data_IF_984638220916
#
_entry.id   IF_984638220916
#
_cell.length_a   1.000
_cell.length_b   1.000
_cell.length_c   1.000
_cell.angle_alpha   90.00
_cell.angle_beta   90.00
_cell.angle_gamma   90.00
#
_symmetry.space_group_name_H-M   'P 1'
#
loop_
_entity.id
_entity.type
_entity.pdbx_description
1 polymer ?
#
# COMPACT_ATOMS: atom_id res chain seq x y z
N UNK A 1 1.53 7.62 54.13
CA UNK A 1 -0.13 7.38 54.15
C UNK A 1 -0.54 6.80 52.31
N UNK A 2 0.19 5.78 52.25
CA UNK A 2 -0.70 4.73 51.96
C UNK A 2 -2.26 4.90 51.42
N UNK A 3 -2.40 4.24 49.81
CA UNK A 3 -3.63 3.36 49.09
C UNK A 3 -2.95 3.35 47.62
N UNK A 4 -1.98 2.40 47.47
CA UNK A 4 -2.53 0.84 46.96
C UNK A 4 -3.64 1.35 45.88
N UNK A 5 -3.09 0.35 44.73
CA UNK A 5 -3.61 0.31 43.71
C UNK A 5 -4.69 -0.32 43.56
N UNK A 6 -5.21 -0.28 41.88
CA UNK A 6 -6.44 -0.83 41.54
C UNK A 6 -5.61 -1.57 40.45
N UNK A 7 -5.70 -2.94 40.00
CA UNK A 7 -5.40 -4.06 39.35
C UNK A 7 -7.03 -3.71 38.90
N UNK A 8 -7.26 -4.00 37.51
CA UNK A 8 -8.64 -4.44 36.94
C UNK A 8 -8.25 -5.38 36.05
N UNK A 9 -8.29 -7.18 36.51
CA UNK A 9 -7.79 -8.24 36.03
C UNK A 9 -9.59 -9.02 35.56
N UNK A 10 -9.56 -8.83 34.35
CA UNK A 10 -11.01 -9.62 33.39
C UNK A 10 -10.65 -10.20 32.07
N UNK A 11 -10.39 -11.63 32.38
CA UNK A 11 -11.56 -12.84 32.36
C UNK A 11 -11.61 -12.93 30.89
N UNK A 12 -11.16 -13.77 29.83
CA UNK A 12 -11.73 -14.73 29.24
C UNK A 12 -13.16 -14.87 28.43
N UNK A 13 -12.98 -15.05 27.51
CA UNK A 13 -14.01 -15.88 26.82
C UNK A 13 -13.58 -16.74 26.10
N UNK A 14 -13.12 -17.72 25.89
CA UNK A 14 -13.11 -19.24 25.10
C UNK A 14 -14.41 -19.49 24.52
N UNK A 15 -14.67 -19.21 23.42
CA UNK A 15 -15.92 -20.51 23.46
C UNK A 15 -15.08 -21.09 21.69
N UNK A 16 -14.51 -22.46 22.02
CA UNK A 16 -14.53 -23.25 20.84
C UNK A 16 -15.94 -23.31 20.48
N UNK A 17 -16.21 -23.38 19.48
CA UNK A 17 -16.67 -24.76 18.36
C UNK A 17 -16.11 -25.41 17.36
N UNK A 18 -15.67 -26.62 17.69
CA UNK A 18 -14.52 -27.45 16.34
C UNK A 18 -15.82 -27.96 15.32
N UNK A 19 -15.54 -28.12 14.49
CA UNK A 19 -15.96 -28.59 13.28
C UNK A 19 -14.98 -29.55 12.71
N UNK A 20 -14.86 -30.73 13.30
CA UNK A 20 -13.55 -31.68 12.14
C UNK A 20 -13.91 -32.08 11.47
N UNK A 21 -13.54 -32.16 9.48
CA UNK A 21 -13.89 -32.72 8.46
C UNK A 21 -12.39 -32.68 8.51
N UNK A 22 -12.06 -34.28 8.40
CA UNK A 22 -10.72 -34.86 7.82
C UNK A 22 -11.43 -36.10 7.34
N UNK A 23 -10.94 -36.76 6.13
CA UNK A 23 -9.92 -36.42 5.30
C UNK A 23 -10.77 -37.02 3.51
N UNK A 24 -11.26 -36.58 2.41
CA UNK A 24 -11.02 -36.99 1.24
C UNK A 24 -9.80 -36.98 0.47
N UNK A 25 -9.01 -38.34 0.31
CA UNK A 25 -7.79 -38.51 -0.70
C UNK A 25 -8.52 -38.24 -2.02
N UNK A 26 -8.04 -37.60 -2.73
CA UNK A 26 -7.81 -37.46 -4.15
C UNK A 26 -6.73 -37.46 -4.48
N UNK A 27 -5.91 -38.70 -4.90
CA UNK A 27 -4.64 -38.65 -5.98
C UNK A 27 -4.91 -38.20 -6.67
N UNK A 28 -4.18 -36.56 -7.25
CA UNK A 28 -4.10 -36.39 -8.80
C UNK A 28 -2.49 -36.52 -8.65
N UNK A 29 -1.98 -37.00 -9.71
CA UNK A 29 -0.28 -37.16 -9.64
C UNK A 29 0.71 -35.97 -9.60
N UNK A 30 1.54 -36.30 -10.06
CA UNK A 30 2.87 -35.15 -10.44
C UNK A 30 2.58 -34.60 -11.29
N UNK A 31 2.18 -33.29 -11.93
CA UNK A 31 2.40 -32.76 -13.32
C UNK A 31 3.96 -32.18 -13.14
N UNK A 32 5.04 -32.83 -13.10
CA UNK A 32 6.57 -32.26 -13.50
C UNK A 32 6.70 -31.61 -14.96
N UNK A 33 6.46 -30.65 -15.23
CA UNK A 33 7.25 -29.87 -16.38
C UNK A 33 7.93 -29.09 -15.68
N UNK A 34 9.42 -28.74 -15.41
CA UNK A 34 10.74 -28.40 -15.09
C UNK A 34 10.81 -28.31 -16.60
N UNK A 35 10.81 -26.76 -17.42
CA UNK A 35 11.42 -26.15 -18.22
C UNK A 35 12.43 -26.38 -17.40
N UNK A 36 13.58 -27.10 -17.56
CA UNK A 36 15.22 -26.67 -17.48
C UNK A 36 15.33 -25.80 -19.15
N UNK A 37 15.30 -24.66 -18.68
CA UNK A 37 16.44 -23.71 -19.79
C UNK A 37 17.69 -24.29 -20.10
N UNK A 38 18.31 -25.02 -21.48
CA UNK A 38 19.51 -25.52 -21.40
C UNK A 38 19.90 -24.12 -21.72
N UNK A 39 21.76 -24.13 -21.24
CA UNK A 39 22.31 -22.75 -21.97
C UNK A 39 22.78 -22.99 -23.14
N UNK A 40 22.18 -22.27 -24.12
CA UNK A 40 22.81 -22.11 -25.66
C UNK A 40 23.70 -22.93 -26.23
N UNK A 41 23.86 -23.69 -27.00
CA UNK A 41 24.77 -24.09 -27.73
C UNK A 41 24.92 -23.44 -28.64
N UNK A 42 26.29 -22.92 -29.30
CA UNK A 42 26.18 -22.02 -29.89
C UNK A 42 26.70 -22.61 -31.77
N UNK A 43 25.62 -21.66 -32.72
CA UNK A 43 26.18 -22.27 -34.09
C UNK A 43 24.64 -22.17 -34.95
N UNK A 44 24.44 -21.18 -35.60
CA UNK A 44 24.16 -21.03 -36.80
C UNK A 44 23.99 -19.30 -37.21
N UNK A 45 24.43 -19.31 -38.40
CA UNK A 45 24.46 -18.38 -39.25
C UNK A 45 22.94 -17.99 -40.05
N UNK A 46 22.27 -16.74 -39.22
CA UNK A 46 21.28 -16.58 -40.61
C UNK A 46 20.39 -16.48 -40.39
N UNK A 47 19.44 -16.15 -38.85
CA UNK A 47 18.10 -15.57 -38.54
C UNK A 47 18.26 -13.89 -37.69
N UNK A 48 18.61 -13.03 -37.84
CA UNK A 48 17.96 -11.89 -36.58
C UNK A 48 17.11 -12.10 -36.09
N UNK A 49 17.45 -13.52 -34.86
CA UNK A 49 16.86 -13.85 -33.97
C UNK A 49 16.48 -12.21 -33.07
N UNK A 50 15.48 -11.59 -32.65
CA UNK A 50 15.22 -10.37 -31.95
C UNK A 50 15.40 -10.93 -30.48
N UNK A 51 16.50 -10.93 -29.74
CA UNK A 51 16.87 -11.18 -28.67
C UNK A 51 15.79 -10.63 -27.41
N UNK A 52 15.01 -11.47 -27.30
CA UNK A 52 13.83 -11.78 -26.33
C UNK A 52 14.13 -11.51 -25.12
N UNK A 53 15.35 -10.49 -24.46
CA UNK A 53 16.05 -9.98 -23.09
C UNK A 53 15.41 -9.07 -22.78
N UNK A 54 14.70 -8.63 -21.30
CA UNK A 54 14.45 -8.02 -20.93
C UNK A 54 15.07 -6.22 -20.85
N UNK A 55 14.82 -5.44 -21.28
CA UNK A 55 15.78 -3.86 -21.20
C UNK A 55 16.05 -3.86 -19.69
N UNK A 56 15.77 -4.30 -18.64
CA UNK A 56 15.72 -4.49 -17.36
C UNK A 56 16.70 -5.34 -17.06
N UNK A 57 17.78 -4.44 -16.37
CA UNK A 57 19.30 -5.35 -16.11
C UNK A 57 19.37 -5.69 -14.84
N UNK A 58 18.26 -4.62 -13.80
CA UNK A 58 18.72 -4.96 -12.37
C UNK A 58 17.75 -4.09 -11.74
N UNK A 59 16.98 -4.81 -10.78
CA UNK A 59 16.03 -3.86 -10.00
C UNK A 59 16.84 -4.21 -8.55
N UNK A 60 16.77 -2.92 -7.88
CA UNK A 60 17.17 -2.73 -6.53
C UNK A 60 15.69 -2.24 -5.58
N UNK A 61 15.55 -3.00 -4.41
CA UNK A 61 14.25 -2.43 -3.23
C UNK A 61 14.80 -1.79 -2.47
N UNK A 62 13.94 -0.57 -2.15
CA UNK A 62 14.92 0.21 -1.40
C UNK A 62 13.41 0.45 -0.47
N UNK A 63 13.81 -0.01 1.08
CA UNK A 63 12.99 0.02 1.62
C UNK A 63 12.19 1.26 2.49
N UNK A 64 11.64 2.29 2.84
CA UNK A 64 10.99 2.90 3.79
C UNK A 64 9.80 2.59 4.69
N UNK A 65 9.75 3.25 5.63
CA UNK A 65 9.00 2.96 6.69
C UNK A 65 7.24 3.29 6.16
N UNK A 66 7.08 4.06 4.92
CA UNK A 66 5.59 4.18 4.57
C UNK A 66 5.62 3.95 3.15
N UNK A 67 6.44 3.14 2.46
CA UNK A 67 6.58 3.00 1.07
C UNK A 67 7.67 2.22 1.00
N UNK A 68 7.92 1.61 -0.55
CA UNK A 68 8.97 1.17 -0.52
C UNK A 68 9.44 1.71 -2.36
N UNK A 69 10.72 2.07 -2.95
CA UNK A 69 11.05 2.47 -4.13
C UNK A 69 11.61 1.14 -4.67
N UNK A 70 11.32 0.75 -5.92
CA UNK A 70 11.98 0.18 -6.95
C UNK A 70 12.96 1.32 -7.78
N UNK A 71 13.96 0.47 -7.84
CA UNK A 71 15.09 1.10 -8.37
C UNK A 71 15.56 0.21 -9.53
N UNK A 72 15.05 0.74 -10.54
CA UNK A 72 15.54 -0.20 -12.24
C UNK A 72 16.40 0.17 -13.03
N UNK A 73 17.36 -0.41 -13.11
CA UNK A 73 18.07 0.05 -14.05
C UNK A 73 18.19 -0.68 -15.55
N UNK A 74 18.30 0.32 -16.87
CA UNK A 74 17.97 -0.14 -18.23
C UNK A 74 19.21 -0.53 -18.92
N UNK A 75 18.91 -1.35 -19.65
CA UNK A 75 20.30 -1.19 -20.36
C UNK A 75 20.25 -0.56 -22.03
N UNK A 76 18.64 0.74 -21.78
CA UNK A 76 18.46 1.42 -23.49
C UNK A 76 17.46 2.14 -22.61
N UNK A 77 17.07 3.19 -23.20
CA UNK A 77 16.23 3.81 -23.17
C UNK A 77 15.23 3.09 -23.33
N UNK A 78 13.93 2.94 -22.16
CA UNK A 78 12.81 2.63 -22.28
C UNK A 78 11.87 2.59 -21.79
N UNK A 79 10.48 2.79 -21.88
CA UNK A 79 9.16 3.54 -20.96
C UNK A 79 8.90 2.00 -20.58
N UNK A 80 9.01 2.27 -19.21
CA UNK A 80 8.86 1.30 -18.17
C UNK A 80 7.56 1.29 -17.17
N UNK A 81 6.79 -0.11 -17.07
CA UNK A 81 5.69 0.00 -16.00
C UNK A 81 5.57 -1.15 -15.04
N UNK A 82 5.19 -0.76 -14.49
CA UNK A 82 5.01 -1.85 -12.65
C UNK A 82 3.80 -2.67 -13.00
N UNK A 83 3.70 -3.86 -13.12
CA UNK A 83 2.67 -4.83 -13.20
C UNK A 83 2.70 -5.81 -11.79
N UNK A 84 1.26 -5.28 -11.68
CA UNK A 84 0.72 -6.11 -10.75
C UNK A 84 -0.75 -7.06 -10.73
N UNK A 85 0.00 -8.13 -10.59
CA UNK A 85 -0.64 -9.29 -11.08
C UNK A 85 -1.02 -9.24 -12.70
N UNK A 86 -0.18 -9.25 -13.02
CA UNK A 86 -0.44 -9.12 -14.92
C UNK A 86 -0.43 -7.94 -15.19
N UNK A 87 -1.22 -6.75 -14.53
CA UNK A 87 -1.87 -5.62 -15.23
C UNK A 87 -1.19 -4.53 -14.50
N UNK A 88 -0.84 -3.31 -15.23
CA UNK A 88 -0.30 -2.12 -15.03
C UNK A 88 -0.82 -1.32 -14.24
N UNK A 89 -0.52 -0.77 -12.77
CA UNK A 89 -0.75 -0.08 -11.80
C UNK A 89 0.30 1.09 -12.07
N UNK A 90 -0.91 1.92 -11.12
CA UNK A 90 -0.17 3.44 -11.17
C UNK A 90 0.65 3.27 -9.98
N UNK A 91 1.97 2.84 -10.38
CA UNK A 91 3.07 3.16 -9.06
C UNK A 91 3.56 4.78 -9.87
N UNK A 92 3.08 5.88 -8.89
CA UNK A 92 4.30 7.11 -9.17
C UNK A 92 5.70 6.73 -8.83
N UNK A 93 5.82 7.74 -10.45
CA UNK A 93 7.68 7.61 -10.80
C UNK A 93 8.18 8.96 -10.10
N UNK A 94 9.13 8.93 -9.62
CA UNK A 94 9.11 10.26 -9.06
C UNK A 94 10.69 10.99 -9.77
N UNK A 95 10.39 10.33 -11.23
CA UNK A 95 11.55 10.61 -12.22
C UNK A 95 10.58 12.13 -13.16
N UNK A 96 10.97 13.18 -13.26
CA UNK A 96 10.39 14.21 -13.56
C UNK A 96 11.63 14.55 -14.77
N UNK A 97 12.27 13.32 -15.02
CA UNK A 97 13.66 13.57 -16.12
C UNK A 97 13.41 13.53 -17.75
N UNK A 98 13.72 14.95 -18.39
CA UNK A 98 13.74 14.19 -20.01
C UNK A 98 14.55 13.95 -20.32
N UNK A 99 15.38 12.40 -19.98
CA UNK A 99 16.64 12.28 -20.41
C UNK A 99 16.77 10.77 -20.96
N UNK A 100 17.13 10.57 -21.70
CA UNK A 100 16.72 8.73 -22.39
C UNK A 100 17.29 7.72 -21.62
N UNK A 101 18.44 8.08 -20.80
CA UNK A 101 19.03 6.98 -20.12
C UNK A 101 19.56 7.52 -18.62
N UNK A 102 18.72 6.42 -17.88
CA UNK A 102 18.86 6.62 -16.45
C UNK A 102 17.74 5.49 -15.77
N UNK A 103 18.28 5.09 -14.90
CA UNK A 103 17.20 4.39 -14.28
C UNK A 103 16.11 4.85 -13.60
N UNK A 104 14.76 3.70 -13.77
CA UNK A 104 13.49 3.94 -13.31
C UNK A 104 13.27 3.87 -11.83
N UNK A 105 12.21 4.93 -11.29
CA UNK A 105 12.50 4.98 -10.00
C UNK A 105 10.53 5.00 -9.45
N UNK A 106 10.36 3.60 -9.01
CA UNK A 106 8.83 3.45 -8.82
C UNK A 106 8.85 3.32 -7.19
N UNK A 107 7.39 4.45 -6.77
CA UNK A 107 7.21 4.29 -5.13
C UNK A 107 6.21 3.42 -5.14
N UNK A 108 6.41 2.22 -4.83
CA UNK A 108 5.16 1.03 -4.21
C UNK A 108 4.79 1.68 -2.93
N UNK A 109 2.88 1.48 -2.78
CA UNK A 109 2.79 1.55 -1.80
C UNK A 109 2.26 0.03 -0.90
N UNK A 110 2.09 -0.62 0.27
CA UNK A 110 1.49 -1.63 0.39
C UNK A 110 0.13 -1.74 0.22
N UNK A 111 -0.70 -2.71 0.36
CA UNK A 111 -1.85 -2.66 -0.27
C UNK A 111 -2.90 -3.37 1.04
N UNK A 112 -1.87 -3.81 2.53
CA UNK A 112 -2.03 -4.51 3.49
C UNK A 112 -1.71 -6.34 3.59
N UNK A 113 -0.43 -6.67 2.39
CA UNK A 113 -0.16 -7.86 2.46
C UNK A 113 1.54 -7.36 2.72
N UNK A 114 1.81 -8.34 3.59
CA UNK A 114 3.29 -8.38 4.00
C UNK A 114 4.46 -7.85 3.08
N UNK A 115 3.80 -9.07 2.12
CA UNK A 115 5.11 -9.02 0.75
C UNK A 115 3.95 -9.42 -0.74
N UNK A 116 4.56 -9.05 -1.79
CA UNK A 116 4.08 -9.13 -2.76
C UNK A 116 5.00 -9.26 -4.08
N UNK A 117 4.22 -10.35 -5.06
CA UNK A 117 5.09 -10.44 -6.34
C UNK A 117 4.59 -9.37 -7.23
N UNK A 118 5.85 -8.30 -7.83
CA UNK A 118 5.49 -7.40 -8.81
C UNK A 118 6.18 -7.92 -10.00
N UNK A 119 5.68 -7.57 -11.21
CA UNK A 119 6.53 -6.97 -12.08
C UNK A 119 6.92 -5.99 -12.86
N UNK A 120 8.18 -5.70 -13.62
CA UNK A 120 8.55 -4.39 -14.34
C UNK A 120 8.41 -5.20 -15.42
N UNK A 121 7.69 -4.39 -16.31
CA UNK A 121 7.51 -4.94 -18.01
C UNK A 121 8.12 -2.95 -18.86
N UNK A 122 7.97 -3.37 -20.21
CA UNK A 122 7.95 -2.22 -20.64
C UNK A 122 6.76 -1.98 -21.39
N UNK A 123 6.24 -0.77 -22.10
CA UNK A 123 4.99 -0.35 -22.96
C UNK A 123 5.02 -1.10 -23.99
N UNK A 124 5.79 -2.01 -24.86
CA UNK A 124 5.51 -3.35 -25.55
C UNK A 124 5.73 -4.26 -26.13
N UNK A 125 5.36 -4.98 -24.65
CA UNK A 125 5.09 -6.17 -23.88
C UNK A 125 5.95 -7.30 -24.09
N UNK A 126 7.72 -6.47 -23.46
CA UNK A 126 8.67 -7.53 -23.52
C UNK A 126 8.88 -8.13 -22.09
N UNK A 127 9.83 -9.16 -22.23
CA UNK A 127 9.49 -10.14 -20.59
C UNK A 127 9.74 -9.40 -19.86
N UNK A 128 8.78 -9.34 -18.77
CA UNK A 128 8.44 -9.18 -17.65
C UNK A 128 9.52 -10.01 -16.72
N UNK A 129 10.07 -8.57 -15.59
CA UNK A 129 10.99 -8.94 -14.95
C UNK A 129 10.31 -9.14 -13.84
N UNK A 130 10.52 -10.60 -13.26
CA UNK A 130 9.46 -10.65 -11.76
C UNK A 130 10.79 -9.42 -10.58
N UNK A 131 9.99 -9.46 -10.04
CA UNK A 131 10.43 -8.28 -8.27
C UNK A 131 9.18 -8.83 -7.15
N UNK A 132 10.32 -9.54 -6.25
CA UNK A 132 9.75 -10.03 -5.12
C UNK A 132 9.63 -8.52 -4.38
N UNK A 133 8.58 -8.38 -3.63
CA UNK A 133 8.55 -6.80 -2.60
C UNK A 133 8.13 -7.43 -1.30
N UNK A 134 9.18 -7.22 -0.13
CA UNK A 134 8.60 -7.05 1.29
C UNK A 134 8.11 -5.81 1.78
N UNK A 135 7.33 -5.53 1.98
CA UNK A 135 6.77 -4.41 3.07
C UNK A 135 6.58 -4.15 4.30
N UNK A 136 7.03 -5.08 4.81
CA UNK A 136 7.28 -5.15 6.39
C UNK A 136 6.21 -3.95 7.30
N UNK A 137 7.13 -3.16 7.61
CA UNK A 137 6.35 -2.07 8.37
C UNK A 137 5.33 -0.93 7.31
N UNK A 138 5.40 -0.71 6.08
CA UNK A 138 4.90 -0.49 4.62
C UNK A 138 3.67 -0.79 4.25
N UNK A 139 3.29 -2.27 4.71
CA UNK A 139 2.17 -2.94 4.30
C UNK A 139 0.98 -2.30 4.48
N UNK A 140 0.69 -1.67 5.38
CA UNK A 140 -0.19 -1.01 5.64
C UNK A 140 -0.12 0.99 4.95
N UNK A 141 -0.49 1.51 3.99
CA UNK A 141 -0.13 2.55 3.50
C UNK A 141 -1.53 3.50 4.55
N UNK A 142 -0.76 4.80 4.50
CA UNK A 142 -1.36 5.95 5.67
C UNK A 142 -2.77 5.72 4.53
N UNK A 143 -3.99 6.09 5.55
CA UNK A 143 -5.29 6.76 5.20
C UNK A 143 -5.01 8.36 4.62
N UNK A 144 -6.02 8.23 3.43
CA UNK A 144 -5.71 9.30 2.55
C UNK A 144 -7.08 10.14 3.09
N UNK A 145 -7.09 11.68 3.63
CA UNK A 145 -8.19 12.21 3.80
C UNK A 145 -8.89 12.76 1.88
N UNK A 146 -9.67 12.84 2.01
CA UNK A 146 -9.93 13.03 0.83
C UNK A 146 -11.00 14.44 0.84
N UNK A 147 -10.95 15.47 1.74
CA UNK A 147 -11.28 16.33 1.80
C UNK A 147 -11.12 17.44 0.86
N UNK A 148 -12.24 17.79 -0.33
CA UNK A 148 -11.89 18.99 -1.10
C UNK A 148 -11.71 20.41 -0.47
N UNK A 149 -11.14 21.57 -1.57
CA UNK A 149 -10.59 22.50 -0.75
C UNK A 149 -12.21 23.11 -0.63
N UNK A 150 -13.10 22.88 -1.61
CA UNK A 150 -14.47 23.68 -1.16
C UNK A 150 -15.10 22.94 0.15
N UNK A 151 -14.79 21.89 0.70
CA UNK A 151 -15.51 21.61 1.50
C UNK A 151 -14.93 21.89 2.87
N UNK A 152 -13.56 22.47 2.87
CA UNK A 152 -12.48 22.64 3.36
C UNK A 152 -13.10 24.46 3.74
N UNK A 153 -13.61 25.44 2.84
CA UNK A 153 -13.59 26.68 3.11
C UNK A 153 -15.00 26.40 3.54
N UNK A 154 -16.19 25.54 3.38
CA UNK A 154 -17.31 25.42 3.90
C UNK A 154 -17.25 24.97 5.61
N UNK A 155 -16.24 24.09 6.18
CA UNK A 155 -15.95 23.80 7.73
C UNK A 155 -15.48 25.00 7.91
N UNK A 156 -14.74 25.45 7.35
CA UNK A 156 -14.39 27.08 8.09
C UNK A 156 -15.14 28.21 8.26
N UNK A 157 -15.67 28.28 7.19
CA UNK A 157 -17.33 29.18 7.31
C UNK A 157 -18.10 28.65 8.45
N UNK A 158 -18.45 27.42 8.66
CA UNK A 158 -19.04 26.68 9.74
C UNK A 158 -18.10 26.92 11.20
N UNK A 159 -17.14 26.77 11.37
CA UNK A 159 -16.55 26.88 12.50
C UNK A 159 -16.33 28.43 12.87
N UNK A 160 -16.32 29.35 11.91
CA UNK A 160 -16.52 30.61 12.33
C UNK A 160 -18.28 31.38 12.78
N UNK A 161 -18.86 30.57 12.14
CA UNK A 161 -20.62 30.22 12.75
C UNK A 161 -21.10 29.49 13.95
N UNK A 162 -19.94 28.95 15.13
CA UNK A 162 -19.66 28.18 15.78
C UNK A 162 -19.81 26.96 15.62
N UNK A 163 -20.14 26.36 14.30
CA UNK A 163 -20.46 24.80 14.25
C UNK A 163 -19.07 24.18 13.98
N UNK A 164 -18.79 22.92 15.13
CA UNK A 164 -17.72 22.54 14.89
C UNK A 164 -17.58 21.17 15.19
N UNK A 165 -18.92 20.37 14.85
CA UNK A 165 -18.93 18.93 14.78
C UNK A 165 -18.99 18.80 12.82
N UNK A 166 -18.02 17.88 12.48
CA UNK A 166 -17.81 17.53 10.58
C UNK A 166 -17.53 16.59 10.59
N UNK A 167 -17.77 15.61 9.19
CA UNK A 167 -17.65 14.44 8.80
C UNK A 167 -16.83 14.68 7.75
N UNK A 168 -15.15 13.97 8.02
CA UNK A 168 -14.45 14.00 7.12
C UNK A 168 -14.31 12.55 6.37
N UNK A 169 -14.41 12.59 4.32
CA UNK A 169 -14.26 11.02 3.55
C UNK A 169 -12.52 11.33 3.55
N UNK A 170 -12.46 9.69 4.21
CA UNK A 170 -11.25 9.34 3.65
C UNK A 170 -11.06 7.87 2.95
N UNK A 171 -9.94 7.60 2.35
CA UNK A 171 -9.95 6.74 1.51
C UNK A 171 -8.93 5.51 1.85
N UNK A 172 -9.11 4.38 2.24
CA UNK A 172 -8.18 3.60 3.36
C UNK A 172 -8.63 2.15 2.34
N UNK A 173 -7.68 1.33 3.23
CA UNK A 173 -7.77 0.02 2.65
C UNK A 173 -9.63 -0.49 2.89
N UNK A 174 -10.01 -1.53 2.36
CA UNK A 174 -11.36 -1.68 2.76
C UNK A 174 -11.17 -2.76 3.43
N UNK A 175 -12.68 -2.32 4.77
CA UNK A 175 -12.45 -3.31 5.93
C UNK A 175 -11.01 -2.73 7.45
N UNK A 176 -10.67 -1.56 6.67
CA UNK A 176 -9.29 -1.41 7.50
C UNK A 176 -10.02 0.06 8.18
N UNK A 177 -9.24 0.36 9.82
CA UNK A 177 -10.07 1.27 10.91
C UNK A 177 -9.58 1.97 10.64
N UNK A 178 -9.88 3.43 10.36
CA UNK A 178 -9.32 4.31 10.44
C UNK A 178 -9.54 5.20 11.49
N UNK A 179 -8.92 6.09 12.26
CA UNK A 179 -8.48 6.64 13.17
C UNK A 179 -7.63 7.89 13.07
N UNK A 180 -8.66 8.78 13.57
CA UNK A 180 -8.44 10.25 13.28
C UNK A 180 -8.24 11.28 14.74
N UNK A 181 -7.28 11.71 15.24
CA UNK A 181 -7.18 12.56 16.23
C UNK A 181 -7.39 14.04 16.13
N UNK A 182 -8.10 14.72 16.39
CA UNK A 182 -8.29 16.24 16.36
C UNK A 182 -8.57 16.93 17.81
N UNK A 183 -7.13 17.85 18.07
CA UNK A 183 -7.06 18.23 19.15
C UNK A 183 -7.38 17.65 20.70
N UNK A 184 -6.45 16.86 20.26
CA UNK A 184 -6.59 15.49 21.52
C UNK A 184 -7.72 14.26 21.77
N UNK A 185 -8.22 14.47 20.97
CA UNK A 185 -9.99 13.90 20.66
C UNK A 185 -9.79 12.76 19.57
N UNK A 186 -9.39 11.50 19.57
CA UNK A 186 -9.85 10.45 18.93
C UNK A 186 -11.17 10.03 18.84
N UNK A 187 -11.75 10.21 17.17
CA UNK A 187 -12.45 9.06 16.60
C UNK A 187 -12.12 8.27 15.82
N UNK A 188 -12.70 7.22 15.35
CA UNK A 188 -13.16 5.69 14.67
C UNK A 188 -13.81 5.75 13.60
N UNK A 189 -13.63 5.27 12.15
CA UNK A 189 -14.17 4.83 11.35
C UNK A 189 -13.75 3.55 10.70
N UNK A 190 -14.72 2.58 10.28
CA UNK A 190 -14.15 1.25 9.39
C UNK A 190 -14.57 1.62 7.86
N UNK A 191 -13.81 1.38 6.89
CA UNK A 191 -13.68 1.40 5.47
C UNK A 191 -14.53 0.77 5.22
N UNK A 192 -15.41 0.82 4.34
CA UNK A 192 -16.31 0.26 3.79
C UNK A 192 -15.89 -0.80 2.56
N UNK A 193 -16.77 -1.86 1.48
CA UNK A 193 -15.65 -2.15 0.99
C UNK A 193 -15.26 -1.64 -0.16
N UNK A 194 -15.65 -0.59 -0.48
CA UNK A 194 -14.98 -0.08 -1.62
C UNK A 194 -13.77 0.84 -0.74
N UNK A 195 -13.18 1.11 0.01
CA UNK A 195 -12.60 1.65 1.31
C UNK A 195 -12.67 3.44 1.13
N UNK A 196 -13.66 3.32 1.74
CA UNK A 196 -14.57 4.65 2.16
C UNK A 196 -14.88 4.87 3.53
N UNK A 197 -14.28 5.37 4.15
CA UNK A 197 -14.35 5.99 5.83
C UNK A 197 -15.10 7.63 6.11
N UNK A 198 -16.18 7.27 6.88
CA UNK A 198 -16.60 8.71 6.90
C UNK A 198 -16.24 9.15 8.86
N UNK A 199 -14.97 9.92 8.93
CA UNK A 199 -14.65 10.04 10.37
C UNK A 199 -15.31 11.34 11.26
N UNK A 200 -16.32 11.11 11.74
CA UNK A 200 -15.96 12.88 12.90
C UNK A 200 -15.33 13.19 12.95
N UNK A 201 -15.09 14.33 13.61
CA UNK A 201 -13.91 15.62 13.98
C UNK A 201 -14.76 16.31 14.72
N UNK A 202 -14.19 17.06 15.16
CA UNK A 202 -14.38 18.37 16.36
C UNK A 202 -13.55 19.35 15.67
N UNK A 203 -13.48 20.14 15.38
CA UNK A 203 -12.73 21.76 15.00
C UNK A 203 -13.04 22.82 16.33
N UNK A 204 -12.47 23.61 16.29
CA UNK A 204 -12.48 24.78 17.23
C UNK A 204 -11.73 25.77 16.43
N UNK A 205 -12.15 27.52 16.91
CA UNK A 205 -11.56 28.55 16.17
C UNK A 205 -9.63 28.70 16.38
N UNK A 206 -9.26 28.70 15.30
CA UNK A 206 -7.76 29.23 14.83
C UNK A 206 -7.21 27.51 15.02
N UNK A 207 -6.31 27.10 16.01
CA UNK A 207 -4.90 25.84 15.22
C UNK A 207 -5.96 24.63 15.92
N UNK A 208 -6.19 23.93 15.07
CA UNK A 208 -6.45 22.29 15.29
C UNK A 208 -5.44 21.72 14.93
N UNK A 209 -4.37 20.72 15.45
CA UNK A 209 -3.85 19.66 15.23
C UNK A 209 -4.43 18.42 14.74
N UNK A 210 -4.37 17.97 13.97
CA UNK A 210 -4.65 16.59 13.40
C UNK A 210 -3.96 15.57 13.11
N UNK A 211 -3.71 14.16 13.55
CA UNK A 211 -3.38 13.46 13.25
C UNK A 211 -4.47 12.07 12.35
N UNK A 212 -3.88 11.50 11.30
CA UNK A 212 -4.93 9.86 11.08
C UNK A 212 -3.86 8.87 10.74
N UNK A 213 -4.05 7.80 11.02
CA UNK A 213 -3.59 6.24 10.55
C UNK A 213 -4.66 5.35 10.35
N UNK A 214 -4.74 4.40 9.51
CA UNK A 214 -5.51 3.38 9.46
C UNK A 214 -4.84 1.77 10.38
N UNK A 215 -5.54 1.32 10.62
CA UNK A 215 -5.45 -0.38 10.82
C UNK A 215 -5.99 -1.50 10.19
N UNK A 216 -5.16 -2.30 9.72
CA UNK A 216 -5.22 -3.48 8.75
C UNK A 216 -5.13 -4.60 9.04
N UNK A 217 -5.97 -5.78 9.39
CA UNK A 217 -4.79 -6.59 9.74
C UNK A 217 -4.04 -6.95 11.30
N UNK A 218 -4.28 -5.91 12.26
CA UNK A 218 -3.45 -5.82 13.24
C UNK A 218 -2.05 -4.71 12.97
N UNK A 219 -1.93 -4.20 12.01
CA UNK A 219 -0.51 -3.41 11.25
C UNK A 219 -1.30 -1.96 11.15
N UNK A 220 -0.32 -1.18 11.79
CA UNK A 220 -0.79 0.06 11.72
C UNK A 220 -0.12 0.91 10.79
N UNK A 221 -0.24 2.08 9.75
CA UNK A 221 -0.05 3.08 8.96
C UNK A 221 1.02 4.06 10.13
N UNK A 222 1.78 4.40 9.25
CA UNK A 222 2.08 5.64 9.83
C UNK A 222 1.08 6.70 9.84
N UNK A 223 0.96 7.85 10.67
CA UNK A 223 0.45 8.65 11.01
C UNK A 223 0.94 9.62 9.90
N UNK A 224 -0.56 10.33 9.11
CA UNK A 224 -0.33 11.69 8.85
C UNK A 224 -0.97 12.92 9.60
N UNK A 225 0.25 13.59 9.53
CA UNK A 225 -0.28 14.71 10.90
C UNK A 225 -0.37 16.31 10.23
N UNK A 226 -1.57 16.63 10.65
CA UNK A 226 -1.58 18.47 9.56
C UNK A 226 -2.50 18.98 10.83
N UNK A 227 -2.13 20.19 10.51
CA UNK A 227 -2.63 21.29 11.59
C UNK A 227 -3.68 21.92 10.63
N UNK A 228 -4.86 22.14 10.62
CA UNK A 228 -5.58 23.36 9.66
C UNK A 228 -6.05 24.56 10.82
N UNK A 229 -6.18 25.31 10.09
CA UNK A 229 -6.59 26.64 10.58
C UNK A 229 -7.83 27.18 10.31
N UNK A 230 -8.61 27.51 10.88
CA UNK A 230 -10.33 27.61 10.82
C UNK A 230 -10.36 28.78 11.63
#
# INVERSE_FOLDING_TARGET
MNRSRLLVAGATALVGAGLVLAPVAAQAAPVTTASSSTPGQPGQPGQPGAETTSPVTNVTVRHFPEYVILDVDVDRVTDLEVLRNGEAFDAPSTSDWQSPSRPGHFVVKGVGLDEEDLGISTAGGAPVYPVHVDFGQAAVPQAIDKTSERQLERIAAQVEAGRFDHVLPFQALPGATVSVTTNGVTTTAVADRYGKAEVPVRYHAGSNPQSSFQTFNGKTSFPDAITWEF
#
